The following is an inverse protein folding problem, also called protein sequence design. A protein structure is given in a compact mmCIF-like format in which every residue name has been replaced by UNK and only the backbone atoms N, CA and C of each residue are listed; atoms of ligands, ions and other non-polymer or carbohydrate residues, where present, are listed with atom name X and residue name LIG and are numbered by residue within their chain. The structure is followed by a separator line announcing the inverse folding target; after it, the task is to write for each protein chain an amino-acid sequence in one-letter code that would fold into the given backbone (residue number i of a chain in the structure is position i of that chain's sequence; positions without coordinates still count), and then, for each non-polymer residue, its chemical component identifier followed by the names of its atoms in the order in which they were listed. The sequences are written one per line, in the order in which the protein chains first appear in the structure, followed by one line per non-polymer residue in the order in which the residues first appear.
data_IF_364799358433
#
_entry.id   IF_364799358433
#
_cell.length_a   1.000
_cell.length_b   1.000
_cell.length_c   1.000
_cell.angle_alpha   90.00
_cell.angle_beta   90.00
_cell.angle_gamma   90.00
#
_symmetry.space_group_name_H-M   'P 1'
#
loop_
_entity.id
_entity.type
_entity.pdbx_description
1 polymer ?
#
# COMPACT_ATOMS: atom_id res chain seq x y z
N UNK A 1 12.14 -10.43 -22.16
CA UNK A 1 12.55 -10.61 -20.27
C UNK A 1 11.89 -12.02 -20.01
N UNK A 2 12.80 -12.90 -19.35
CA UNK A 2 11.77 -14.13 -18.82
C UNK A 2 10.67 -13.90 -17.52
N UNK A 3 9.42 -14.26 -17.71
CA UNK A 3 8.15 -13.95 -16.99
C UNK A 3 8.66 -13.89 -15.42
N UNK A 4 9.36 -15.15 -14.90
CA UNK A 4 10.04 -15.38 -13.90
C UNK A 4 11.10 -14.09 -13.23
N UNK A 5 11.71 -13.39 -14.11
CA UNK A 5 12.67 -12.38 -13.47
C UNK A 5 11.89 -11.16 -13.17
N UNK A 6 10.55 -10.70 -14.47
CA UNK A 6 9.30 -10.24 -13.86
C UNK A 6 8.76 -10.32 -12.68
N UNK A 7 8.25 -11.28 -12.48
CA UNK A 7 7.79 -12.17 -11.24
C UNK A 7 9.05 -11.62 -9.64
N UNK A 8 10.29 -12.27 -9.95
CA UNK A 8 10.74 -11.98 -9.08
C UNK A 8 11.46 -10.25 -8.94
N UNK A 9 11.81 -9.70 -9.51
CA UNK A 9 11.79 -7.90 -9.26
C UNK A 9 10.20 -7.19 -8.94
N UNK A 10 9.70 -7.68 -9.28
CA UNK A 10 8.28 -7.01 -8.96
C UNK A 10 7.86 -7.20 -7.44
N UNK A 11 8.29 -8.95 -7.36
CA UNK A 11 7.89 -9.06 -6.00
C UNK A 11 8.64 -8.29 -4.50
N UNK A 12 10.31 -8.13 -5.30
CA UNK A 12 11.19 -7.75 -4.40
C UNK A 12 10.82 -6.39 -4.27
N UNK A 13 11.17 -5.80 -5.31
CA UNK A 13 9.86 -3.62 -5.95
C UNK A 13 8.63 -3.38 -4.70
N UNK A 14 7.95 -4.56 -5.03
CA UNK A 14 6.88 -4.25 -3.80
C UNK A 14 6.81 -4.62 -2.22
N UNK A 15 8.10 -5.63 -2.33
CA UNK A 15 8.18 -5.92 -0.59
C UNK A 15 9.33 -5.04 -0.28
N UNK A 16 10.70 -4.10 -0.86
CA UNK A 16 11.10 -2.99 -0.52
C UNK A 16 9.81 -1.83 -0.05
N UNK A 17 8.99 -1.74 -0.93
CA UNK A 17 8.04 -0.62 -0.60
C UNK A 17 7.26 -0.45 0.47
N UNK A 18 7.29 -1.98 1.12
CA UNK A 18 6.31 -2.01 2.01
C UNK A 18 6.93 -2.21 3.12
N UNK A 19 8.26 -2.78 3.08
CA UNK A 19 9.50 -2.67 3.63
C UNK A 19 10.10 -1.55 4.40
N UNK A 20 9.31 -0.36 3.79
CA UNK A 20 10.07 0.69 4.85
C UNK A 20 10.38 1.38 5.97
N UNK A 21 10.79 2.28 6.84
CA UNK A 21 10.81 2.59 8.10
C UNK A 21 9.67 2.19 9.02
N UNK A 22 8.51 3.14 8.42
CA UNK A 22 7.49 2.54 8.87
C UNK A 22 7.00 1.53 9.88
N UNK A 23 6.89 -0.18 8.52
CA UNK A 23 6.68 -0.83 8.46
C UNK A 23 7.64 -2.33 9.58
N UNK A 24 9.24 -1.57 9.43
CA UNK A 24 9.61 -1.59 10.48
C UNK A 24 9.37 -1.85 12.24
N UNK A 25 9.62 -0.16 12.39
CA UNK A 25 8.93 0.07 13.67
C UNK A 25 8.00 -0.23 14.06
N UNK A 26 6.92 0.19 13.53
CA UNK A 26 5.40 -0.30 13.92
C UNK A 26 5.51 -1.93 14.86
N UNK A 27 5.88 -2.50 14.13
CA UNK A 27 5.68 -4.00 14.67
C UNK A 27 6.41 -3.74 15.83
N UNK A 28 7.19 -3.49 16.10
CA UNK A 28 8.12 -3.36 17.67
C UNK A 28 7.62 -2.72 18.60
N UNK A 29 6.83 -1.45 17.97
CA UNK A 29 6.30 -0.42 19.10
C UNK A 29 4.85 -1.30 19.82
N UNK A 30 4.24 -1.93 18.38
CA UNK A 30 3.22 -2.83 18.54
C UNK A 30 3.23 -3.94 19.53
N UNK A 31 4.24 -4.24 19.40
CA UNK A 31 4.58 -5.31 20.29
C UNK A 31 5.14 -5.40 21.92
N UNK A 32 5.31 -3.90 22.14
CA UNK A 32 5.98 -3.60 23.62
C UNK A 32 4.61 -3.31 23.85
N UNK A 33 4.04 -2.41 23.28
CA UNK A 33 2.26 -1.64 23.52
C UNK A 33 1.28 -3.18 23.42
N UNK A 34 1.88 -4.31 22.90
CA UNK A 34 0.56 -5.26 23.23
C UNK A 34 -0.10 -6.33 24.44
N UNK A 35 1.17 -5.63 25.20
CA UNK A 35 1.01 -6.13 26.85
C UNK A 35 0.50 -7.59 26.99
N UNK A 36 1.29 -8.75 26.08
CA UNK A 36 1.01 -9.95 26.31
C UNK A 36 -0.12 -10.26 25.32
N UNK A 37 -1.13 -9.77 24.38
CA UNK A 37 -1.70 -10.42 23.16
C UNK A 37 -1.29 -9.86 21.87
N UNK A 38 -0.02 -10.71 21.77
CA UNK A 38 1.06 -10.82 20.98
C UNK A 38 0.45 -11.13 19.47
N UNK A 39 -1.11 -12.15 19.62
CA UNK A 39 -1.44 -12.08 18.24
C UNK A 39 -2.64 -11.50 18.14
N UNK A 40 -3.04 -11.16 18.63
CA UNK A 40 -4.07 -9.69 17.92
C UNK A 40 -3.50 -8.72 17.88
N UNK A 41 -2.33 -8.26 18.36
CA UNK A 41 -1.87 -7.05 17.78
C UNK A 41 -0.94 -7.61 16.53
N UNK A 42 -0.63 -8.60 15.99
CA UNK A 42 0.01 -9.54 14.54
C UNK A 42 -1.50 -9.35 13.55
N UNK A 43 -2.12 -9.86 14.22
CA UNK A 43 -3.48 -9.84 12.98
C UNK A 43 -4.46 -7.95 12.77
N UNK A 44 -4.27 -7.16 13.83
CA UNK A 44 -4.40 -6.26 13.82
C UNK A 44 -2.98 -5.39 12.75
N UNK A 45 -2.03 -5.86 12.70
CA UNK A 45 -0.93 -5.46 12.06
C UNK A 45 -1.10 -5.90 10.56
N UNK A 46 -1.62 -7.61 10.39
CA UNK A 46 -1.87 -7.88 9.00
C UNK A 46 -2.47 -7.47 8.37
N UNK A 47 -3.61 -7.25 8.91
CA UNK A 47 -5.00 -6.49 8.42
C UNK A 47 -4.82 -4.96 7.66
N UNK A 48 -3.85 -4.30 9.09
CA UNK A 48 -4.13 -3.11 8.66
C UNK A 48 -2.73 -2.44 7.27
N UNK A 49 -1.82 -3.06 8.13
CA UNK A 49 -0.06 -3.04 7.12
C UNK A 49 -0.27 -3.31 6.18
N UNK A 50 -0.80 -4.40 6.00
CA UNK A 50 -0.10 -5.33 4.76
C UNK A 50 -1.59 -5.40 3.63
N UNK A 51 -2.80 -6.14 4.14
CA UNK A 51 -3.49 -6.44 3.63
C UNK A 51 -4.54 -5.09 2.84
N UNK A 52 -4.51 -4.19 3.52
CA UNK A 52 -5.02 -2.79 3.04
C UNK A 52 -4.33 -2.03 1.98
N UNK A 53 -3.06 -1.80 1.96
CA UNK A 53 -1.81 -1.37 0.72
C UNK A 53 -2.23 -2.21 -0.48
N UNK A 54 -2.11 -3.50 0.22
CA UNK A 54 -2.13 -4.66 -1.20
C UNK A 54 -3.41 -4.20 -1.86
N UNK A 55 -4.20 -4.34 -1.17
CA UNK A 55 -5.84 -4.12 -1.65
C UNK A 55 -6.32 -2.77 -2.30
N UNK A 56 -5.85 -1.92 -2.01
CA UNK A 56 -5.09 -0.40 -2.55
C UNK A 56 -4.21 -0.92 -4.32
N UNK A 57 -3.34 -1.94 -3.90
CA UNK A 57 -2.55 -1.86 -5.34
C UNK A 57 -2.97 -3.04 -6.26
N UNK A 58 -3.85 -3.72 -5.47
CA UNK A 58 -4.68 -4.48 -6.24
C UNK A 58 -5.46 -3.57 -7.13
N UNK A 59 -6.71 -2.76 -6.49
CA UNK A 59 -7.77 -2.08 -7.21
C UNK A 59 -6.99 -1.49 -8.52
N UNK A 60 -5.88 -0.77 -8.29
CA UNK A 60 -5.01 -0.16 -9.21
C UNK A 60 -4.89 -0.98 -10.54
N UNK A 61 -4.12 -2.20 -9.94
CA UNK A 61 -4.17 -3.51 -11.22
C UNK A 61 -5.33 -3.50 -12.13
N UNK A 62 -6.51 -3.37 -11.55
CA UNK A 62 -7.91 -3.62 -12.34
C UNK A 62 -8.59 -2.55 -13.02
N UNK A 63 -7.16 -1.29 -13.42
CA UNK A 63 -7.84 -0.14 -13.98
C UNK A 63 -6.36 -0.32 -14.96
N UNK A 64 -5.56 -1.54 -15.48
CA UNK A 64 -4.48 -1.42 -15.51
C UNK A 64 -3.31 -0.38 -15.60
N UNK A 65 -3.21 0.52 -14.26
CA UNK A 65 -2.55 1.33 -13.61
C UNK A 65 -2.78 2.94 -14.13
N UNK A 66 -4.41 2.47 -15.01
CA UNK A 66 -4.61 4.29 -15.67
C UNK A 66 -5.37 4.83 -13.59
N UNK A 67 -4.79 6.21 -13.57
CA UNK A 67 -5.18 6.96 -12.70
C UNK A 67 -5.97 7.67 -12.63
N UNK A 68 -6.51 8.20 -13.89
CA UNK A 68 -7.66 8.94 -13.97
C UNK A 68 -9.16 8.28 -14.12
N UNK A 69 -8.84 7.00 -14.78
CA UNK A 69 -9.97 6.24 -14.35
C UNK A 69 -10.46 5.80 -13.18
N UNK A 70 -8.84 5.47 -12.40
CA UNK A 70 -9.24 4.72 -11.25
C UNK A 70 -10.03 5.42 -10.28
N UNK A 71 -9.23 7.09 -9.97
CA UNK A 71 -9.42 8.60 -9.43
C UNK A 71 -10.92 9.02 -10.06
N UNK A 72 -11.30 8.71 -11.05
CA UNK A 72 -13.02 9.23 -11.54
C UNK A 72 -13.71 8.33 -10.96
N UNK A 73 -13.80 7.50 -9.97
CA UNK A 73 -14.51 6.83 -9.54
C UNK A 73 -15.10 7.51 -7.93
N UNK A 74 -14.23 8.57 -7.55
CA UNK A 74 -14.31 9.93 -6.91
C UNK A 74 -15.40 10.58 -6.72
N UNK A 75 -15.92 10.96 -7.80
CA UNK A 75 -16.83 11.93 -8.48
C UNK A 75 -15.73 13.18 -8.39
N UNK A 76 -16.44 14.23 -8.91
CA UNK A 76 -15.92 15.71 -8.83
C UNK A 76 -14.91 16.40 -8.31
N UNK A 77 -14.86 15.98 -6.81
CA UNK A 77 -14.11 16.39 -5.91
C UNK A 77 -12.57 15.75 -5.66
N UNK A 78 -12.24 14.53 -6.13
CA UNK A 78 -10.77 13.74 -6.51
C UNK A 78 -10.14 14.46 -7.29
N UNK A 79 -10.35 14.76 -8.23
CA UNK A 79 -9.57 15.63 -9.22
C UNK A 79 -8.99 16.80 -9.15
N UNK A 80 -10.02 17.58 -8.26
CA UNK A 80 -9.67 18.83 -8.16
C UNK A 80 -8.70 19.15 -6.77
N UNK A 81 -8.58 17.62 -6.17
CA UNK A 81 -7.16 17.67 -5.13
C UNK A 81 -5.78 17.66 -5.44
N UNK A 82 -6.54 16.09 -6.70
CA UNK A 82 -5.16 15.64 -7.33
C UNK A 82 -4.74 16.49 -8.40
N UNK A 83 -5.43 17.99 -9.09
CA UNK A 83 -5.67 18.61 -10.13
C UNK A 83 -4.76 19.86 -9.54
N UNK A 84 -4.59 20.28 -8.39
CA UNK A 84 -4.51 21.62 -7.68
C UNK A 84 -2.74 20.99 -7.03
N UNK A 85 -2.54 19.90 -6.30
CA UNK A 85 -0.96 19.49 -6.21
C UNK A 85 -0.67 19.56 -7.61
N UNK A 86 -1.24 19.51 -8.53
CA UNK A 86 -0.42 19.18 -9.87
C UNK A 86 0.15 20.47 -10.47
N UNK A 87 -0.44 21.70 -10.25
CA UNK A 87 -0.72 22.76 -10.37
C UNK A 87 0.69 24.23 -10.18
N UNK A 88 1.43 23.13 -9.14
CA UNK A 88 2.13 23.74 -8.49
C UNK A 88 3.55 23.12 -8.76
N UNK A 89 4.31 22.98 -9.85
CA UNK A 89 5.50 22.50 -10.32
C UNK A 89 5.46 23.19 -12.09
#
# INVERSE_FOLDING_TARGET
MSHFKIIMTTGIAMFAMFFGSGNLVFPLQLGVMSHGHYALANLGLLITGVLIPFLGLWSMMLYNGNRDQYFGLLGKFAPFIVTSVRYKK
#
